data_IF_574070606995
#
_entry.id   IF_574070606995
#
_cell.length_a   1.000
_cell.length_b   1.000
_cell.length_c   1.000
_cell.angle_alpha   90.00
_cell.angle_beta   90.00
_cell.angle_gamma   90.00
#
_symmetry.space_group_name_H-M   'P 1'
#
loop_
_entity.id
_entity.type
_entity.pdbx_description
1 polymer ?
#
# COMPACT_ATOMS: atom_id res chain seq x y z
N UNK A 1 33.04 -14.36 56.42
CA UNK A 1 32.58 -14.15 55.66
C UNK A 1 32.70 -14.79 54.15
N UNK A 2 31.58 -15.05 53.34
CA UNK A 2 31.81 -15.23 52.12
C UNK A 2 32.06 -14.55 51.19
N UNK A 3 32.99 -14.59 50.05
CA UNK A 3 33.00 -13.46 49.27
C UNK A 3 32.41 -13.82 47.81
N UNK A 4 31.02 -12.68 48.18
CA UNK A 4 30.08 -12.39 47.28
C UNK A 4 30.59 -12.21 45.58
N UNK A 5 30.63 -13.02 45.09
CA UNK A 5 31.17 -12.79 43.69
C UNK A 5 29.51 -12.26 42.56
N UNK A 6 30.15 -10.86 42.28
CA UNK A 6 29.05 -10.03 41.78
C UNK A 6 28.78 -10.65 40.06
N UNK A 7 28.03 -11.02 39.68
CA UNK A 7 27.81 -11.59 38.50
C UNK A 7 27.36 -10.12 37.58
N UNK A 8 28.56 -9.89 36.99
CA UNK A 8 28.01 -8.77 36.03
C UNK A 8 27.23 -9.23 34.67
N UNK A 9 25.97 -9.27 34.80
CA UNK A 9 25.12 -9.80 34.09
C UNK A 9 24.61 -8.43 33.60
N UNK A 10 24.89 -7.96 32.25
CA UNK A 10 24.93 -6.94 31.25
C UNK A 10 25.24 -7.18 30.20
N UNK A 11 24.33 -8.22 29.73
CA UNK A 11 24.15 -8.33 28.24
C UNK A 11 22.38 -7.36 28.35
N UNK A 12 22.87 -6.10 27.58
CA UNK A 12 21.44 -5.45 27.32
C UNK A 12 22.14 -6.23 24.95
N UNK A 13 20.60 -6.61 25.09
CA UNK A 13 20.86 -7.63 23.33
C UNK A 13 20.95 -6.22 22.81
N UNK A 14 22.01 -5.74 22.12
CA UNK A 14 21.83 -4.52 20.89
C UNK A 14 20.81 -4.95 20.24
N UNK A 15 19.82 -4.16 19.59
CA UNK A 15 18.40 -4.36 19.02
C UNK A 15 19.13 -4.07 17.64
N UNK A 16 19.19 -4.94 16.25
CA UNK A 16 19.37 -4.59 15.17
C UNK A 16 18.68 -3.49 14.37
N UNK A 17 19.79 -2.39 13.92
CA UNK A 17 19.05 -1.37 13.41
C UNK A 17 19.14 -1.01 11.84
N UNK A 18 18.27 -0.56 11.51
CA UNK A 18 18.65 -0.08 9.56
C UNK A 18 18.39 1.60 10.08
N UNK A 19 19.18 2.58 8.94
CA UNK A 19 19.53 3.69 9.49
C UNK A 19 19.43 4.06 7.32
N UNK A 20 18.46 4.41 7.11
CA UNK A 20 18.18 4.75 6.00
C UNK A 20 17.17 5.74 5.51
N UNK A 21 17.53 6.74 4.37
CA UNK A 21 16.41 7.98 3.96
C UNK A 21 15.82 7.02 2.92
N UNK A 22 15.92 5.52 2.41
CA UNK A 22 15.40 5.02 0.77
C UNK A 22 14.04 5.35 1.32
N UNK A 23 13.41 5.40 -0.09
CA UNK A 23 14.26 5.49 -1.45
C UNK A 23 14.90 6.97 -1.89
N UNK A 24 14.92 7.83 -0.82
CA UNK A 24 15.79 9.13 -1.16
C UNK A 24 17.25 8.77 -1.69
N UNK A 25 17.54 7.86 -0.70
CA UNK A 25 18.82 7.95 -1.00
C UNK A 25 18.80 5.92 -1.10
N UNK A 26 20.19 5.67 -2.15
CA UNK A 26 20.40 4.06 -2.35
C UNK A 26 20.93 3.57 -1.02
N UNK A 27 21.29 4.18 -0.12
CA UNK A 27 22.23 3.86 0.84
C UNK A 27 21.69 3.57 2.22
N UNK A 28 21.91 2.38 2.74
CA UNK A 28 21.04 1.41 3.75
C UNK A 28 22.70 0.90 4.85
N UNK A 29 22.53 1.56 5.82
CA UNK A 29 23.56 1.22 7.29
C UNK A 29 22.53 0.32 8.00
N UNK A 30 23.06 -1.04 7.65
CA UNK A 30 22.39 -2.26 9.22
C UNK A 30 23.42 -2.13 10.19
N UNK A 31 22.95 -2.40 11.59
CA UNK A 31 23.89 -2.86 12.67
C UNK A 31 23.11 -3.97 13.35
N UNK A 32 23.76 -5.23 13.61
CA UNK A 32 23.30 -5.73 14.63
C UNK A 32 23.75 -5.64 15.53
N UNK A 33 24.69 -4.79 16.19
CA UNK A 33 25.42 -4.31 16.72
C UNK A 33 26.56 -5.09 17.63
N UNK A 34 27.28 -6.10 16.74
CA UNK A 34 28.12 -6.21 16.76
C UNK A 34 29.32 -6.64 15.58
N UNK A 35 28.48 -6.22 14.37
CA UNK A 35 28.88 -6.15 12.78
C UNK A 35 27.84 -5.03 12.58
N UNK A 36 28.73 -4.41 11.11
CA UNK A 36 27.81 -3.65 10.45
C UNK A 36 28.19 -3.73 8.98
N UNK A 37 27.20 -3.41 8.06
CA UNK A 37 27.01 -3.66 6.84
C UNK A 37 26.59 -2.58 6.00
N UNK A 38 26.98 -2.21 4.96
CA UNK A 38 26.43 -0.37 4.41
C UNK A 38 26.21 -1.63 2.57
N UNK A 39 25.25 -0.67 2.74
CA UNK A 39 24.41 -1.43 1.35
C UNK A 39 23.84 -0.12 0.01
N UNK A 40 24.58 -0.61 -0.68
CA UNK A 40 23.89 0.44 -1.80
C UNK A 40 23.17 -0.09 -2.89
N UNK A 41 22.26 0.19 -3.24
CA UNK A 41 20.95 -0.68 -3.83
C UNK A 41 21.58 -0.50 -5.46
N UNK A 42 22.01 -1.07 -6.10
CA UNK A 42 21.36 -0.45 -7.82
C UNK A 42 20.45 -1.12 -8.35
N UNK A 43 19.97 -2.40 -7.86
CA UNK A 43 18.43 -2.86 -8.43
C UNK A 43 17.41 -3.50 -7.35
N UNK A 44 16.29 -3.37 -7.10
CA UNK A 44 15.87 -3.74 -6.17
C UNK A 44 15.26 -5.27 -6.43
N UNK A 45 14.68 -5.20 -7.08
CA UNK A 45 14.28 -6.67 -7.92
C UNK A 45 12.84 -6.47 -7.38
N UNK A 46 12.43 -7.94 -8.03
CA UNK A 46 10.60 -8.56 -7.18
C UNK A 46 10.59 -9.96 -7.33
N UNK A 47 9.76 -10.02 -6.61
CA UNK A 47 9.18 -11.65 -5.90
C UNK A 47 9.07 -12.07 -7.10
N UNK A 48 9.33 -13.04 -7.56
CA UNK A 48 8.60 -14.19 -8.71
C UNK A 48 6.83 -14.57 -8.03
N UNK A 49 6.27 -14.98 -9.16
CA UNK A 49 5.02 -15.23 -8.41
C UNK A 49 5.24 -17.15 -7.96
N UNK A 50 4.23 -16.87 -6.47
CA UNK A 50 4.34 -18.22 -5.64
C UNK A 50 4.73 -19.77 -5.86
N UNK A 51 4.52 -20.17 -7.80
CA UNK A 51 5.31 -21.51 -8.24
C UNK A 51 6.71 -21.83 -8.24
N UNK A 52 7.36 -20.12 -8.46
CA UNK A 52 8.49 -20.33 -8.78
C UNK A 52 9.28 -19.32 -7.37
N UNK A 53 8.66 -18.82 -6.50
CA UNK A 53 9.14 -18.20 -5.47
C UNK A 53 10.02 -18.87 -4.36
N UNK A 54 11.06 -18.55 -4.90
CA UNK A 54 12.19 -19.11 -3.85
C UNK A 54 12.56 -18.76 -1.87
N UNK A 55 12.83 -19.32 -1.12
CA UNK A 55 13.42 -19.13 -0.06
C UNK A 55 14.60 -19.15 0.51
N UNK A 56 15.21 -18.69 1.02
CA UNK A 56 16.61 -18.74 1.81
C UNK A 56 16.27 -19.63 2.79
N UNK A 57 17.42 -20.79 2.89
CA UNK A 57 17.45 -21.30 4.27
C UNK A 57 17.40 -20.88 5.21
N UNK A 58 16.96 -21.33 6.29
CA UNK A 58 16.85 -20.55 7.57
C UNK A 58 15.82 -20.38 8.52
N UNK A 59 16.23 -19.56 10.05
CA UNK A 59 15.27 -19.78 10.83
C UNK A 59 14.27 -18.71 10.47
N UNK A 60 14.17 -17.76 9.37
CA UNK A 60 12.96 -16.85 8.91
C UNK A 60 13.15 -16.56 7.41
N UNK A 61 13.16 -18.20 6.91
CA UNK A 61 12.94 -17.97 5.18
C UNK A 61 12.87 -16.69 4.63
N UNK A 62 13.79 -16.46 4.36
CA UNK A 62 13.27 -14.48 3.63
C UNK A 62 13.22 -15.23 1.91
N UNK A 63 12.25 -14.25 1.33
CA UNK A 63 11.88 -14.39 0.23
C UNK A 63 12.94 -14.04 -0.57
N UNK A 64 13.49 -14.91 -1.74
CA UNK A 64 14.27 -14.15 -2.84
C UNK A 64 14.19 -13.65 -3.98
N UNK A 65 14.11 -12.09 -4.60
CA UNK A 65 13.69 -11.36 -5.24
C UNK A 65 14.37 -12.40 -6.72
N UNK A 66 14.36 -12.02 -8.03
CA UNK A 66 14.46 -12.05 -8.90
C UNK A 66 15.02 -10.44 -9.73
N UNK A 67 16.08 -10.46 -10.42
CA UNK A 67 16.53 -9.08 -10.94
C UNK A 67 17.53 -8.18 -10.08
N UNK A 68 18.18 -8.77 -8.52
CA UNK A 68 18.02 -7.74 -7.65
C UNK A 68 19.55 -7.67 -7.78
N UNK A 69 20.18 -6.33 -7.30
CA UNK A 69 21.04 -5.89 -7.51
C UNK A 69 22.03 -4.84 -6.31
N UNK A 70 23.00 -5.30 -5.78
CA UNK A 70 23.71 -4.25 -4.80
C UNK A 70 24.79 -4.52 -4.62
N UNK A 71 25.68 -3.91 -3.96
CA UNK A 71 26.87 -3.14 -3.31
C UNK A 71 26.99 -3.74 -1.89
N UNK A 72 27.48 -4.30 -1.22
CA UNK A 72 27.57 -4.50 -0.20
C UNK A 72 28.98 -4.27 0.47
N UNK A 73 29.78 -3.69 1.37
CA UNK A 73 30.63 -3.35 2.12
C UNK A 73 30.80 -3.55 3.72
N UNK A 74 31.65 -4.26 3.83
CA UNK A 74 31.75 -4.75 5.44
C UNK A 74 33.02 -4.67 5.62
N UNK A 75 33.27 -4.74 7.12
CA UNK A 75 35.05 -4.80 7.67
C UNK A 75 35.18 -3.47 7.98
N UNK A 76 36.49 -3.33 8.86
CA UNK A 76 37.06 -1.81 9.97
C UNK A 76 38.01 -1.38 9.38
N UNK A 77 38.22 -0.24 9.22
CA UNK A 77 39.58 0.55 8.05
C UNK A 77 39.58 -0.14 7.69
N UNK A 78 41.24 -0.45 7.15
CA UNK A 78 41.81 -1.07 6.24
C UNK A 78 41.44 -2.50 5.60
N UNK A 79 40.47 -3.13 6.20
CA UNK A 79 39.86 -4.45 5.98
C UNK A 79 38.06 -4.18 5.48
N UNK A 80 38.04 -3.22 4.96
CA UNK A 80 36.85 -2.82 4.33
C UNK A 80 36.80 -3.92 2.71
N UNK A 81 35.96 -4.16 2.52
CA UNK A 81 35.68 -4.90 1.37
C UNK A 81 34.06 -4.81 1.02
N UNK A 82 34.60 -4.62 -0.11
CA UNK A 82 33.00 -4.27 -1.09
C UNK A 82 32.71 -5.48 -2.33
N UNK A 83 31.64 -6.08 -2.03
CA UNK A 83 31.11 -6.94 -3.23
C UNK A 83 30.20 -6.52 -3.56
N UNK A 84 29.98 -6.83 -4.92
CA UNK A 84 28.38 -6.43 -5.69
C UNK A 84 27.73 -7.86 -5.90
N UNK A 85 26.30 -8.09 -5.23
CA UNK A 85 25.55 -9.50 -5.18
C UNK A 85 24.26 -9.10 -5.98
N UNK A 86 24.48 -10.31 -6.33
CA UNK A 86 22.94 -10.26 -7.95
C UNK A 86 22.37 -11.40 -7.70
N UNK A 87 21.27 -11.20 -7.62
CA UNK A 87 19.93 -12.29 -7.77
C UNK A 87 19.36 -12.61 -9.22
N UNK A 88 19.29 -13.75 -9.83
CA UNK A 88 18.47 -13.90 -11.07
C UNK A 88 17.54 -15.42 -10.37
N UNK A 89 17.07 -15.88 -11.41
CA UNK A 89 16.07 -16.81 -11.26
C UNK A 89 16.49 -17.51 -12.82
N UNK A 90 17.12 -18.45 -13.01
CA UNK A 90 17.33 -19.24 -14.58
C UNK A 90 16.53 -20.53 -14.28
N UNK A 91 15.41 -20.94 -15.32
CA UNK A 91 14.78 -22.31 -15.42
C UNK A 91 13.97 -22.53 -13.99
N UNK A 92 13.50 -21.34 -13.61
CA UNK A 92 12.68 -21.20 -12.18
C UNK A 92 13.83 -21.71 -11.04
N UNK A 93 14.75 -21.15 -10.66
CA UNK A 93 15.72 -21.70 -9.95
C UNK A 93 16.66 -20.28 -10.06
N UNK A 94 16.99 -20.07 -8.42
CA UNK A 94 17.46 -18.79 -8.44
C UNK A 94 18.90 -19.69 -8.02
N UNK A 95 19.65 -18.26 -9.00
CA UNK A 95 20.94 -18.11 -9.04
C UNK A 95 21.65 -16.93 -8.39
N UNK A 96 22.46 -17.52 -6.97
CA UNK A 96 22.82 -16.09 -6.49
C UNK A 96 24.48 -16.41 -6.72
N UNK A 97 25.30 -15.00 -7.51
CA UNK A 97 26.26 -14.27 -8.28
C UNK A 97 26.56 -13.17 -7.23
N UNK A 98 28.26 -13.42 -7.02
CA UNK A 98 28.60 -12.32 -6.05
C UNK A 98 29.58 -11.78 -7.04
N UNK A 99 30.42 -10.73 -7.33
CA UNK A 99 31.23 -10.47 -8.27
C UNK A 99 32.11 -9.56 -6.78
N UNK A 100 33.77 -9.58 -7.35
CA UNK A 100 34.55 -9.03 -6.27
C UNK A 100 36.18 -8.37 -7.18
N UNK A 101 36.96 -8.04 -6.94
CA UNK A 101 38.29 -7.74 -6.70
C UNK A 101 38.27 -6.12 -7.59
N UNK A 102 39.39 -6.03 -8.42
CA UNK A 102 39.34 -4.26 -8.74
C UNK A 102 37.93 -3.97 -9.89
N UNK A 103 37.05 -3.28 -9.34
CA UNK A 103 36.10 -3.12 -10.64
C UNK A 103 34.87 -4.15 -10.82
N UNK A 104 35.12 -4.91 -9.20
CA UNK A 104 34.36 -6.21 -9.44
C UNK A 104 34.60 -7.31 -10.86
N UNK A 105 35.33 -7.43 -11.44
CA UNK A 105 36.09 -8.17 -12.45
C UNK A 105 35.69 -9.41 -12.16
N UNK A 106 36.40 -10.40 -10.76
CA UNK A 106 36.10 -11.53 -10.83
C UNK A 106 34.80 -11.90 -10.41
N UNK A 107 33.91 -12.99 -10.17
CA UNK A 107 33.23 -13.56 -9.78
C UNK A 107 32.87 -15.23 -9.42
N UNK A 108 31.47 -15.31 -8.22
CA UNK A 108 31.28 -16.90 -8.10
C UNK A 108 30.23 -16.63 -7.96
N UNK A 109 29.50 -17.84 -8.62
CA UNK A 109 27.87 -17.77 -8.25
C UNK A 109 27.72 -19.72 -7.98
N UNK A 110 26.65 -19.57 -7.55
CA UNK A 110 26.13 -21.04 -7.79
C UNK A 110 24.65 -21.23 -7.54
N UNK A 111 24.28 -22.17 -7.21
CA UNK A 111 22.48 -22.32 -7.39
C UNK A 111 21.91 -22.73 -6.08
N UNK A 112 22.99 -23.14 -5.38
CA UNK A 112 22.99 -24.25 -3.69
C UNK A 112 22.29 -23.07 -2.77
N UNK A 113 22.98 -22.22 -2.06
CA UNK A 113 22.42 -21.11 -1.29
C UNK A 113 23.44 -19.72 -1.33
N UNK A 114 22.70 -18.70 -0.66
CA UNK A 114 23.47 -17.57 -0.58
C UNK A 114 24.41 -17.75 0.32
N UNK A 115 24.52 -18.34 1.48
CA UNK A 115 25.71 -18.76 2.45
C UNK A 115 26.95 -19.44 1.82
N UNK A 116 26.74 -20.56 0.28
CA UNK A 116 27.46 -21.46 -0.02
C UNK A 116 28.61 -20.57 -0.80
N UNK A 117 27.76 -19.48 -1.79
CA UNK A 117 28.71 -18.60 -2.85
C UNK A 117 29.10 -17.91 -1.53
N UNK A 118 28.64 -17.14 -0.30
CA UNK A 118 29.02 -15.90 0.45
C UNK A 118 30.70 -16.54 1.04
N UNK A 119 30.47 -17.60 1.25
CA UNK A 119 31.87 -17.96 1.80
C UNK A 119 32.75 -19.06 1.20
N UNK A 120 31.86 -19.27 -0.17
CA UNK A 120 33.29 -19.12 -1.47
C UNK A 120 33.99 -17.74 -1.74
N UNK A 121 33.38 -16.99 -1.76
CA UNK A 121 34.17 -15.33 -1.82
C UNK A 121 35.04 -15.48 -0.64
N UNK A 122 34.25 -15.41 -0.48
CA UNK A 122 35.02 -15.23 1.44
C UNK A 122 36.50 -15.95 2.00
N UNK A 123 36.49 -17.30 1.58
CA UNK A 123 37.64 -17.95 0.99
C UNK A 123 38.70 -17.27 0.14
N UNK A 124 38.07 -16.92 -0.89
CA UNK A 124 39.21 -15.83 -2.00
C UNK A 124 39.77 -14.82 -1.22
N UNK A 125 38.47 -13.75 -0.98
CA UNK A 125 39.29 -12.84 -0.09
C UNK A 125 40.04 -12.79 0.69
N UNK A 126 40.25 -13.71 1.66
CA UNK A 126 40.58 -14.10 2.43
C UNK A 126 40.92 -16.13 2.35
N UNK A 127 42.47 -16.18 1.75
CA UNK A 127 42.74 -17.19 1.96
C UNK A 127 43.37 -17.91 3.06
N UNK A 128 44.15 -17.43 3.92
CA UNK A 128 44.64 -17.19 5.56
C UNK A 128 43.71 -17.58 6.10
N UNK A 129 41.96 -17.40 6.07
CA UNK A 129 41.22 -17.30 7.05
C UNK A 129 39.94 -18.42 7.04
N UNK A 130 40.75 -19.70 7.14
CA UNK A 130 39.91 -20.64 6.70
C UNK A 130 38.71 -21.00 7.86
N UNK A 131 39.09 -20.61 8.87
CA UNK A 131 37.34 -20.83 9.98
C UNK A 131 36.43 -19.42 9.88
N UNK A 132 36.58 -18.34 9.46
CA UNK A 132 35.78 -17.45 9.32
C UNK A 132 34.55 -17.55 7.82
N UNK A 133 33.32 -17.74 8.58
CA UNK A 133 31.94 -17.37 8.04
C UNK A 133 31.11 -16.48 7.87
N UNK A 134 30.76 -16.29 6.63
CA UNK A 134 29.94 -15.13 6.72
C UNK A 134 28.50 -15.63 6.04
N UNK A 135 27.63 -15.00 7.07
CA UNK A 135 26.21 -14.81 6.35
C UNK A 135 25.45 -14.66 5.44
N UNK A 136 25.06 -15.38 4.19
CA UNK A 136 24.68 -15.44 2.63
C UNK A 136 23.42 -14.25 2.87
N UNK A 137 22.93 -14.52 4.01
CA UNK A 137 21.47 -13.42 3.48
C UNK A 137 21.98 -11.67 4.62
N UNK A 138 22.99 -11.98 5.06
CA UNK A 138 23.77 -10.39 5.36
C UNK A 138 24.48 -9.87 4.25
N UNK A 139 25.32 -10.56 3.41
CA UNK A 139 26.02 -10.24 2.50
C UNK A 139 24.65 -9.77 1.31
N UNK A 140 23.92 -10.14 0.90
CA UNK A 140 22.79 -10.37 0.28
C UNK A 140 21.94 -8.78 0.71
N UNK A 141 21.83 -8.74 1.62
CA UNK A 141 20.39 -7.57 2.14
C UNK A 141 19.70 -8.43 2.31
N UNK A 142 19.36 -9.54 2.03
CA UNK A 142 17.62 -9.97 1.48
C UNK A 142 17.16 -9.72 2.68
N UNK A 143 17.38 -9.74 4.09
CA UNK A 143 16.39 -9.47 5.28
C UNK A 143 16.48 -7.93 5.65
N UNK A 144 16.79 -6.97 4.81
CA UNK A 144 16.42 -5.58 4.81
C UNK A 144 15.10 -5.15 4.52
N UNK A 145 14.27 -4.89 6.09
CA UNK A 145 12.73 -4.51 5.74
C UNK A 145 12.50 -3.43 5.30
N UNK A 146 13.11 -2.52 5.03
CA UNK A 146 12.59 -1.72 4.20
C UNK A 146 12.43 -1.84 2.59
N UNK A 147 13.28 -2.87 1.83
CA UNK A 147 13.25 -3.29 0.74
C UNK A 147 12.54 -4.12 0.36
N UNK A 148 11.93 -5.35 1.55
CA UNK A 148 10.78 -5.68 1.56
C UNK A 148 9.12 -5.09 1.68
N UNK A 149 9.16 -4.16 1.99
CA UNK A 149 8.18 -3.29 2.52
C UNK A 149 8.18 -2.58 0.91
N UNK A 150 9.06 -1.84 0.29
CA UNK A 150 9.10 -1.27 -1.20
C UNK A 150 8.38 -2.27 -1.99
N UNK A 151 8.90 -3.59 -2.41
CA UNK A 151 8.71 -4.79 -2.95
C UNK A 151 7.13 -5.08 -2.94
N UNK A 152 6.82 -4.59 -2.00
CA UNK A 152 5.25 -4.79 -1.68
C UNK A 152 4.27 -3.95 -2.21
N UNK A 153 4.78 -2.93 -2.02
CA UNK A 153 4.05 -1.74 -2.68
C UNK A 153 4.10 -1.41 -4.26
N UNK A 154 4.81 -2.13 -4.73
CA UNK A 154 5.37 -2.16 -6.52
C UNK A 154 4.47 -3.51 -7.05
N UNK A 155 3.69 -4.50 -6.33
CA UNK A 155 3.36 -5.63 -6.86
C UNK A 155 2.01 -5.40 -6.40
N UNK A 156 1.46 -4.60 -6.37
CA UNK A 156 -0.14 -4.38 -6.48
C UNK A 156 -0.43 -4.13 -7.28
N UNK A 157 -0.25 -3.60 -8.51
CA UNK A 157 -0.99 -3.20 -9.56
C UNK A 157 -0.59 -3.70 -11.10
N UNK A 158 -1.78 -4.22 -12.02
CA UNK A 158 -1.11 -4.30 -13.59
C UNK A 158 -0.90 -3.28 -14.46
N UNK A 159 -1.57 -1.90 -13.58
CA UNK A 159 -1.23 -1.17 -14.32
C UNK A 159 0.28 -0.56 -14.14
N UNK A 160 0.78 -0.94 -13.28
CA UNK A 160 2.74 -0.43 -12.78
C UNK A 160 2.94 -1.36 -13.27
N UNK A 161 2.94 -2.56 -13.85
CA UNK A 161 3.95 -3.51 -14.65
C UNK A 161 3.57 -2.98 -16.09
N UNK A 162 2.13 -2.21 -17.20
CA UNK A 162 2.22 -1.38 -18.17
C UNK A 162 3.38 -0.27 -18.22
N UNK A 163 3.09 0.17 -17.45
CA UNK A 163 4.06 2.04 -16.81
C UNK A 163 5.47 1.50 -17.09
N UNK A 164 5.82 0.24 -15.75
CA UNK A 164 7.03 0.07 -16.02
C UNK A 164 7.69 -0.36 -17.97
N UNK A 165 6.33 -1.14 -18.34
CA UNK A 165 7.26 -1.50 -19.70
C UNK A 165 7.12 -0.69 -20.39
N UNK A 166 6.66 0.80 -20.74
CA UNK A 166 6.63 1.76 -21.27
C UNK A 166 7.64 2.23 -20.96
N UNK A 167 8.27 2.83 -19.71
CA UNK A 167 9.35 3.53 -18.66
C UNK A 167 10.41 2.60 -19.79
N UNK A 168 10.82 1.31 -19.73
CA UNK A 168 11.92 0.59 -20.36
C UNK A 168 11.86 0.75 -21.88
N UNK A 169 10.47 0.70 -22.08
CA UNK A 169 10.70 0.71 -23.97
C UNK A 169 11.28 2.18 -24.23
N UNK A 170 10.72 3.29 -23.68
CA UNK A 170 11.40 4.65 -23.53
C UNK A 170 12.34 4.74 -23.53
N UNK A 171 13.26 3.96 -22.61
CA UNK A 171 14.71 4.26 -22.43
C UNK A 171 15.78 3.74 -23.57
N UNK A 172 15.02 2.32 -23.99
CA UNK A 172 15.63 1.35 -25.42
C UNK A 172 15.37 2.55 -26.67
N UNK A 173 14.17 2.47 -26.87
CA UNK A 173 13.87 3.87 -27.53
C UNK A 173 14.41 4.97 -28.24
N UNK A 174 14.98 5.47 -26.89
CA UNK A 174 15.72 6.45 -26.61
C UNK A 174 17.63 6.14 -26.90
N UNK A 175 17.84 5.23 -26.55
CA UNK A 175 19.13 4.60 -27.25
C UNK A 175 19.02 3.81 -28.57
N UNK A 176 17.72 3.32 -28.80
CA UNK A 176 18.19 2.59 -30.61
C UNK A 176 18.14 3.87 -31.59
N UNK A 177 16.92 4.97 -31.42
CA UNK A 177 16.36 5.90 -32.44
C UNK A 177 16.82 7.03 -32.02
N UNK A 178 17.94 7.59 -30.61
CA UNK A 178 18.32 8.67 -30.71
C UNK A 178 16.78 9.80 -29.63
N UNK A 179 17.22 11.10 -29.76
CA UNK A 179 16.00 11.98 -28.93
C UNK A 179 14.59 11.76 -29.76
N UNK A 180 14.60 11.55 -30.75
CA UNK A 180 13.36 11.47 -31.29
C UNK A 180 12.60 11.18 -30.60
N UNK A 181 11.24 11.69 -30.28
CA UNK A 181 10.05 11.26 -29.46
C UNK A 181 9.36 9.74 -29.76
N UNK A 182 10.02 8.12 -29.09
CA UNK A 182 9.29 7.22 -29.35
C UNK A 182 7.95 7.45 -28.53
N UNK A 183 6.83 7.72 -29.12
CA UNK A 183 5.20 7.72 -28.84
C UNK A 183 4.84 6.20 -28.95
N UNK A 184 4.76 5.81 -27.52
CA UNK A 184 3.92 4.18 -27.05
C UNK A 184 2.74 4.47 -26.86
N UNK A 185 1.81 4.02 -28.11
CA UNK A 185 0.55 4.45 -27.97
C UNK A 185 -0.06 2.94 -27.34
N UNK A 186 -0.05 1.94 -27.06
CA UNK A 186 -0.83 1.13 -26.96
C UNK A 186 -0.11 -0.37 -26.55
N UNK A 187 0.32 -0.73 -25.05
CA UNK A 187 0.36 -2.34 -25.10
C UNK A 187 -0.58 -3.25 -24.76
N UNK A 188 -0.68 -4.63 -25.06
CA UNK A 188 -1.39 -5.56 -25.00
C UNK A 188 -0.50 -7.03 -24.62
N UNK A 189 -1.11 -7.33 -24.16
CA UNK A 189 -0.01 -8.71 -23.12
C UNK A 189 -1.52 -9.39 -22.91
N UNK A 190 -1.44 -10.59 -22.75
CA UNK A 190 -2.19 -12.07 -21.87
C UNK A 190 -1.33 -12.93 -20.77
N UNK A 191 -1.97 -12.52 -19.43
CA UNK A 191 -1.32 -13.49 -18.61
C UNK A 191 -2.53 -14.54 -18.49
N UNK A 192 -2.20 -16.02 -18.81
CA UNK A 192 -3.53 -17.00 -18.13
C UNK A 192 -4.64 -17.08 -18.97
N UNK A 193 -4.63 -16.37 -20.15
CA UNK A 193 -6.06 -15.98 -20.89
C UNK A 193 -6.88 -15.32 -20.22
N UNK A 194 -5.99 -14.03 -19.87
CA UNK A 194 -6.58 -13.17 -19.67
C UNK A 194 -6.22 -11.95 -20.54
N UNK A 195 -6.76 -11.32 -21.39
CA UNK A 195 -5.82 -10.13 -21.98
C UNK A 195 -6.15 -8.60 -21.41
N UNK A 196 -4.93 -8.74 -21.51
CA UNK A 196 -4.43 -6.92 -20.78
C UNK A 196 -4.46 -6.03 -21.87
N UNK A 197 -5.17 -4.88 -22.07
CA UNK A 197 -5.13 -3.75 -23.13
C UNK A 197 -4.31 -2.52 -22.01
N UNK A 198 -3.22 -2.00 -22.53
CA UNK A 198 -3.33 -0.46 -21.79
C UNK A 198 -2.69 0.38 -23.17
N UNK A 199 -3.92 1.73 -23.37
CA UNK A 199 -3.98 2.38 -24.37
C UNK A 199 -3.20 3.75 -23.46
N UNK A 200 -2.80 4.56 -24.50
CA UNK A 200 -1.78 5.33 -23.86
C UNK A 200 -1.60 6.76 -24.44
N UNK A 201 -2.53 6.72 -25.81
CA UNK A 201 -3.07 7.55 -26.77
C UNK A 201 -3.84 8.59 -25.34
N UNK A 202 -4.34 9.78 -25.60
CA UNK A 202 -4.67 10.86 -25.70
C UNK A 202 -6.35 10.62 -25.78
N UNK A 203 -6.89 10.34 -25.05
CA UNK A 203 -8.55 9.61 -25.02
C UNK A 203 -8.87 11.00 -24.44
N UNK A 204 -10.14 11.71 -24.84
CA UNK A 204 -10.74 12.68 -24.49
C UNK A 204 -11.90 11.97 -23.35
N UNK A 205 -11.52 13.30 -21.98
CA UNK A 205 -11.90 12.66 -20.59
C UNK A 205 -12.98 12.47 -21.04
N UNK A 206 -14.77 12.27 -21.95
CA UNK A 206 -15.76 12.49 -21.75
C UNK A 206 -16.04 11.35 -22.71
N UNK A 207 -15.17 10.06 -22.96
CA UNK A 207 -15.30 9.69 -23.34
C UNK A 207 -15.19 8.23 -22.33
N UNK A 208 -13.87 8.37 -21.51
CA UNK A 208 -13.83 7.73 -20.33
C UNK A 208 -15.42 7.52 -18.93
N UNK A 209 -15.71 8.91 -18.78
CA UNK A 209 -16.54 9.16 -18.28
C UNK A 209 -17.92 8.43 -18.84
N UNK A 210 -18.34 7.83 -20.25
CA UNK A 210 -19.56 7.80 -20.72
C UNK A 210 -18.91 5.92 -20.36
N UNK A 211 -17.54 5.48 -20.47
CA UNK A 211 -17.18 4.31 -20.24
C UNK A 211 -17.54 3.54 -19.04
N UNK A 212 -17.05 4.46 -18.34
CA UNK A 212 -17.15 4.15 -16.69
C UNK A 212 -18.98 4.06 -15.98
N UNK A 213 -19.73 5.04 -16.90
CA UNK A 213 -21.03 4.86 -16.49
C UNK A 213 -21.85 3.73 -16.63
N UNK A 214 -21.46 3.37 -18.35
CA UNK A 214 -21.94 2.09 -18.68
C UNK A 214 -21.23 0.92 -17.99
N UNK A 215 -20.23 0.59 -17.40
CA UNK A 215 -19.91 -0.30 -16.58
C UNK A 215 -20.45 -0.26 -15.03
N UNK A 216 -20.38 0.81 -14.53
CA UNK A 216 -21.45 0.77 -13.10
C UNK A 216 -22.59 0.23 -13.13
N UNK A 217 -23.29 0.83 -14.53
CA UNK A 217 -25.04 0.52 -14.88
C UNK A 217 -25.18 -0.58 -15.34
N UNK A 218 -24.08 -1.92 -15.33
CA UNK A 218 -24.09 -3.00 -15.85
C UNK A 218 -24.27 -3.74 -15.21
N UNK A 219 -23.05 -3.53 -14.15
CA UNK A 219 -23.02 -4.23 -12.46
C UNK A 219 -24.16 -3.85 -11.64
N UNK A 220 -24.77 -2.53 -11.65
CA UNK A 220 -25.65 -2.65 -10.70
C UNK A 220 -27.35 -3.21 -11.27
N UNK A 221 -27.61 -3.25 -12.65
CA UNK A 221 -28.59 -3.92 -13.19
C UNK A 221 -28.70 -5.47 -12.78
N UNK A 222 -27.08 -6.18 -12.67
CA UNK A 222 -27.23 -7.35 -12.13
C UNK A 222 -26.86 -7.94 -11.26
N UNK A 223 -27.20 -7.34 -10.06
CA UNK A 223 -27.26 -7.49 -8.84
C UNK A 223 -25.86 -8.61 -8.05
N UNK A 224 -24.62 -7.36 -8.61
CA UNK A 224 -23.42 -8.22 -8.50
C UNK A 224 -22.96 -8.04 -6.83
N UNK A 225 -23.28 -8.98 -6.11
CA UNK A 225 -22.78 -8.61 -4.57
C UNK A 225 -21.44 -8.55 -4.52
N UNK A 226 -21.01 -7.61 -3.74
CA UNK A 226 -19.98 -7.06 -2.83
C UNK A 226 -18.50 -7.94 -3.28
N UNK A 227 -18.45 -9.24 -3.12
CA UNK A 227 -17.65 -9.95 -3.42
C UNK A 227 -17.55 -9.75 -4.95
N UNK A 228 -18.25 -10.12 -6.05
CA UNK A 228 -18.58 -9.92 -7.49
C UNK A 228 -17.42 -8.78 -8.00
N UNK A 229 -18.13 -7.14 -6.60
CA UNK A 229 -17.80 -6.08 -7.04
C UNK A 229 -16.48 -6.09 -6.94
N UNK A 230 -15.71 -6.95 -6.10
CA UNK A 230 -14.51 -6.98 -5.32
C UNK A 230 -13.32 -7.39 -6.44
N UNK A 231 -14.06 -8.70 -7.15
CA UNK A 231 -13.32 -9.52 -8.36
C UNK A 231 -13.62 -8.48 -9.50
N UNK A 232 -14.60 -7.71 -9.92
CA UNK A 232 -14.53 -7.07 -11.13
C UNK A 232 -13.56 -5.54 -11.14
N UNK A 233 -13.49 -5.29 -10.32
CA UNK A 233 -12.29 -3.71 -9.63
C UNK A 233 -11.31 -4.67 -9.73
N UNK A 234 -10.73 -5.77 -9.34
CA UNK A 234 -9.89 -6.58 -9.26
C UNK A 234 -9.68 -6.90 -10.74
N UNK A 235 -10.08 -6.57 -11.82
CA UNK A 235 -10.01 -7.30 -13.50
C UNK A 235 -9.75 -5.54 -14.03
N UNK A 236 -10.68 -4.93 -14.08
CA UNK A 236 -11.10 -3.46 -14.41
C UNK A 236 -10.08 -2.34 -13.90
N UNK A 237 -8.85 -2.09 -14.03
CA UNK A 237 -8.12 -0.67 -12.93
C UNK A 237 -8.87 0.59 -13.49
N UNK A 238 -9.71 0.77 -14.46
CA UNK A 238 -9.85 1.99 -15.01
C UNK A 238 -11.27 2.46 -14.17
N UNK A 239 -11.63 1.97 -13.19
CA UNK A 239 -12.43 2.61 -12.05
C UNK A 239 -12.04 3.15 -11.75
N UNK A 240 -11.62 4.45 -12.04
CA UNK A 240 -11.07 5.66 -11.02
C UNK A 240 -11.19 5.70 -9.85
N UNK A 241 -10.23 4.92 -8.60
CA UNK A 241 -10.40 5.56 -7.41
C UNK A 241 -9.94 6.32 -7.32
N UNK A 242 -10.71 7.38 -6.66
CA UNK A 242 -9.90 8.87 -6.07
C UNK A 242 -8.73 8.38 -4.83
N UNK A 243 -8.27 8.28 -4.93
CA UNK A 243 -6.90 8.14 -4.42
C UNK A 243 -6.03 9.52 -3.79
N UNK A 244 -6.42 10.51 -4.71
CA UNK A 244 -5.92 11.81 -4.47
C UNK A 244 -7.20 12.87 -4.16
N UNK A 245 -6.69 13.41 -2.57
CA UNK A 245 -6.83 14.28 -1.96
C UNK A 245 -6.31 14.42 -0.39
N UNK A 246 -6.52 13.63 0.21
CA UNK A 246 -6.01 13.35 1.64
C UNK A 246 -4.83 14.07 2.20
N UNK A 247 -3.61 13.97 1.22
CA UNK A 247 -2.11 14.45 1.76
C UNK A 247 -2.09 15.70 1.70
N UNK A 248 -2.60 16.20 0.45
CA UNK A 248 -2.74 17.78 0.42
C UNK A 248 -3.10 19.23 1.27
N UNK A 249 -4.28 18.11 2.43
CA UNK A 249 -4.80 19.24 3.29
C UNK A 249 -4.24 19.31 4.33
N UNK A 250 -3.12 18.85 4.84
CA UNK A 250 -2.50 18.52 6.01
C UNK A 250 -1.12 18.99 6.38
N UNK A 251 -0.65 19.84 7.71
CA UNK A 251 0.54 20.07 8.06
C UNK A 251 1.66 18.70 7.79
N UNK A 252 2.81 19.29 7.52
CA UNK A 252 4.01 18.21 7.33
C UNK A 252 3.89 17.15 9.02
N UNK A 253 3.32 17.47 10.04
CA UNK A 253 3.47 17.11 11.12
C UNK A 253 2.34 15.97 11.46
N UNK A 254 1.11 16.34 10.45
CA UNK A 254 0.20 15.39 10.98
C UNK A 254 0.44 14.38 9.81
N UNK A 255 1.24 14.79 8.78
CA UNK A 255 1.71 14.26 7.52
C UNK A 255 2.35 12.61 7.80
N UNK A 256 3.23 12.35 8.85
CA UNK A 256 3.58 11.64 9.90
C UNK A 256 3.05 10.63 10.37
N UNK A 257 1.91 11.05 11.00
CA UNK A 257 0.79 10.42 11.55
C UNK A 257 -0.12 9.81 10.51
N UNK A 258 -0.54 10.37 9.61
CA UNK A 258 -1.33 9.73 8.57
C UNK A 258 -0.50 8.41 7.72
N UNK A 259 0.69 8.81 7.71
CA UNK A 259 1.86 7.89 7.11
C UNK A 259 2.01 6.53 7.99
N UNK A 260 1.61 6.77 9.19
CA UNK A 260 1.43 5.54 9.89
C UNK A 260 0.26 4.71 9.84
N UNK A 261 -0.66 5.44 9.54
CA UNK A 261 -2.13 4.67 9.28
C UNK A 261 -2.08 3.62 8.17
N UNK A 262 -1.83 2.46 8.18
CA UNK A 262 -0.69 1.80 7.05
C UNK A 262 -1.58 1.59 5.96
N UNK A 263 -2.90 2.27 5.83
CA UNK A 263 -4.31 1.79 4.90
C UNK A 263 -5.74 2.59 5.53
N UNK A 264 -5.81 4.27 5.11
CA UNK A 264 -6.79 4.40 5.55
C UNK A 264 -7.50 4.88 3.97
N UNK A 265 -8.67 4.38 3.90
CA UNK A 265 -9.68 4.83 2.47
C UNK A 265 -10.80 5.74 2.80
N UNK A 266 -10.77 6.15 1.70
CA UNK A 266 -12.03 7.36 1.82
C UNK A 266 -12.64 6.82 0.09
N UNK A 267 -14.18 7.24 0.69
CA UNK A 267 -14.80 7.61 -0.85
C UNK A 267 -15.80 8.34 -0.33
N UNK A 268 -16.19 9.56 -1.27
CA UNK A 268 -16.75 10.74 -1.57
C UNK A 268 -18.29 9.94 -1.21
N UNK A 269 -19.01 11.02 -0.28
CA UNK A 269 -20.13 10.75 0.24
C UNK A 269 -21.32 11.27 -0.89
N UNK A 270 -20.81 12.42 -1.61
CA UNK A 270 -21.10 12.72 -2.76
C UNK A 270 -21.59 11.97 -3.88
N UNK A 271 -19.94 11.64 -4.49
CA UNK A 271 -20.21 10.19 -5.28
C UNK A 271 -21.39 9.23 -5.53
N UNK A 272 -21.03 8.69 -4.41
CA UNK A 272 -21.92 7.39 -3.97
C UNK A 272 -23.55 8.03 -4.15
N UNK A 273 -23.86 9.16 -3.91
CA UNK A 273 -24.73 10.04 -3.68
C UNK A 273 -25.85 9.82 -5.03
N UNK A 274 -24.45 10.67 -5.97
CA UNK A 274 -24.93 10.86 -7.41
C UNK A 274 -25.02 9.54 -8.00
N UNK A 275 -24.49 8.24 -7.57
CA UNK A 275 -24.61 7.13 -8.34
C UNK A 275 -26.27 6.56 -8.06
N UNK A 276 -26.57 6.65 -6.76
CA UNK A 276 -28.02 5.99 -6.19
C UNK A 276 -28.93 6.67 -6.01
N UNK A 277 -29.01 7.53 -6.34
CA UNK A 277 -29.97 8.67 -6.26
C UNK A 277 -31.17 8.18 -7.61
N UNK A 278 -30.40 8.49 -8.56
CA UNK A 278 -31.25 8.18 -9.65
C UNK A 278 -31.83 6.56 -9.82
N UNK A 279 -30.86 5.67 -9.38
CA UNK A 279 -31.49 4.41 -9.40
C UNK A 279 -33.01 4.44 -8.18
N UNK A 280 -32.24 5.32 -7.12
CA UNK A 280 -33.82 4.78 -6.24
C UNK A 280 -35.19 5.88 -6.80
N UNK A 281 -34.82 6.86 -7.73
CA UNK A 281 -35.69 7.52 -7.87
C UNK A 281 -36.23 6.31 -8.89
N UNK A 282 -35.70 6.14 -10.04
CA UNK A 282 -36.12 4.79 -10.83
C UNK A 282 -37.33 3.65 -10.05
N UNK A 283 -36.63 3.38 -9.28
CA UNK A 283 -37.40 2.16 -8.43
C UNK A 283 -38.75 3.13 -7.60
N UNK A 284 -38.89 4.10 -7.53
CA UNK A 284 -39.49 4.43 -7.16
C UNK A 284 -39.91 4.90 -5.67
N UNK A 285 -38.71 4.35 -4.79
CA UNK A 285 -37.70 4.75 -3.29
C UNK A 285 -37.96 6.26 -3.35
N UNK A 286 -37.24 7.20 -4.19
CA UNK A 286 -37.70 8.45 -3.93
C UNK A 286 -38.60 9.18 -4.85
N UNK A 287 -38.90 10.06 -4.11
CA UNK A 287 -40.26 11.18 -5.08
C UNK A 287 -39.25 12.22 -5.59
N UNK A 288 -39.70 12.38 -6.69
CA UNK A 288 -39.39 13.83 -6.91
C UNK A 288 -39.70 15.20 -6.77
N UNK A 289 -41.41 14.81 -6.28
CA UNK A 289 -42.02 15.88 -5.73
C UNK A 289 -41.78 16.28 -4.18
N UNK A 290 -40.85 15.20 -3.62
CA UNK A 290 -40.44 15.38 -1.90
C UNK A 290 -38.74 15.19 -2.04
N UNK A 291 -37.97 16.07 -2.74
CA UNK A 291 -36.21 15.58 -2.89
C UNK A 291 -35.64 15.76 -1.87
N UNK A 292 -35.90 14.85 -0.45
CA UNK A 292 -35.78 15.29 0.85
C UNK A 292 -34.84 13.62 0.84
N UNK A 293 -33.72 13.71 0.77
CA UNK A 293 -33.07 12.40 1.58
C UNK A 293 -32.46 12.38 2.93
N UNK A 294 -33.19 11.50 3.84
CA UNK A 294 -32.58 10.97 5.64
C UNK A 294 -31.32 10.40 5.07
N UNK A 295 -30.03 10.61 5.39
CA UNK A 295 -29.25 9.62 5.32
C UNK A 295 -28.68 9.96 6.46
N UNK A 296 -28.80 8.27 6.49
CA UNK A 296 -27.81 8.04 7.91
C UNK A 296 -26.42 7.92 8.07
N UNK A 297 -25.62 7.81 8.80
CA UNK A 297 -24.28 8.33 8.44
C UNK A 297 -23.88 7.24 10.65
N UNK A 298 -23.10 6.21 10.11
CA UNK A 298 -22.95 5.45 11.26
C UNK A 298 -21.41 4.65 11.28
N UNK A 299 -20.78 4.70 12.66
CA UNK A 299 -19.74 4.30 12.65
C UNK A 299 -19.80 2.83 13.58
N UNK A 300 -18.70 1.87 13.01
CA UNK A 300 -18.98 0.76 13.63
C UNK A 300 -17.38 0.51 13.67
N UNK A 301 -17.26 0.23 14.88
CA UNK A 301 -16.04 -0.94 15.69
C UNK A 301 -15.92 -2.44 15.24
N UNK A 302 -15.53 -3.13 14.05
CA UNK A 302 -15.90 -4.48 13.68
C UNK A 302 -14.25 -5.06 14.15
N UNK A 303 -14.35 -5.94 14.94
CA UNK A 303 -13.02 -6.79 14.87
C UNK A 303 -12.90 -8.16 14.18
N UNK A 304 -12.80 -8.07 12.61
CA UNK A 304 -12.07 -8.38 11.70
C UNK A 304 -10.88 -9.53 12.05
N UNK A 305 -11.30 -10.73 13.18
CA UNK A 305 -10.03 -11.69 13.08
C UNK A 305 -9.48 -11.03 14.80
N UNK A 306 -8.96 -12.12 15.44
CA UNK A 306 -8.47 -12.40 16.85
C UNK A 306 -7.35 -10.90 17.17
N UNK A 307 -7.02 -10.12 16.05
CA UNK A 307 -5.33 -9.28 16.11
C UNK A 307 -5.59 -7.96 15.35
N UNK A 308 -6.75 -7.21 15.39
CA UNK A 308 -6.97 -6.18 14.19
C UNK A 308 -8.05 -6.04 14.33
N UNK A 309 -8.29 -4.60 15.30
CA UNK A 309 -9.72 -3.66 15.07
C UNK A 309 -9.39 -2.84 13.85
N UNK A 310 -10.69 -2.69 13.66
CA UNK A 310 -10.59 -1.82 12.20
C UNK A 310 -12.22 -0.49 12.46
N UNK A 311 -11.91 0.54 12.04
CA UNK A 311 -12.95 1.53 12.10
C UNK A 311 -13.60 1.56 11.00
N UNK A 312 -14.93 1.52 10.76
CA UNK A 312 -15.56 1.71 9.67
C UNK A 312 -16.79 2.89 9.72
N UNK A 313 -16.41 3.81 8.66
CA UNK A 313 -17.79 4.89 8.90
C UNK A 313 -18.63 4.31 7.38
N UNK A 314 -19.63 4.22 8.26
CA UNK A 314 -21.22 3.64 6.97
C UNK A 314 -22.08 4.74 6.48
N UNK A 315 -22.51 4.66 5.61
CA UNK A 315 -23.80 5.42 5.33
C UNK A 315 -24.85 5.08 4.96
N UNK A 316 -26.54 5.25 5.06
CA UNK A 316 -27.34 4.42 4.45
C UNK A 316 -28.46 5.76 4.18
N UNK A 317 -29.06 5.49 3.06
CA UNK A 317 -30.35 6.34 2.76
C UNK A 317 -31.75 5.40 3.20
N UNK A 318 -32.25 6.30 4.29
CA UNK A 318 -33.15 6.10 5.55
C UNK A 318 -35.17 6.05 4.48
N UNK A 319 -34.78 6.84 3.52
CA UNK A 319 -36.08 6.80 2.60
C UNK A 319 -36.00 5.02 2.18
N UNK A 320 -35.20 4.02 1.93
CA UNK A 320 -35.42 2.81 1.58
C UNK A 320 -35.92 1.53 2.53
N UNK A 321 -37.26 2.10 3.35
CA UNK A 321 -37.36 1.54 4.56
C UNK A 321 -37.34 0.26 4.62
N UNK A 322 -37.28 -0.46 3.55
CA UNK A 322 -37.67 -2.10 3.32
C UNK A 322 -36.28 -2.84 3.26
N UNK A 323 -34.95 -1.75 2.90
CA UNK A 323 -33.70 -2.35 2.57
C UNK A 323 -32.96 -1.44 4.02
N UNK A 324 -33.09 -0.95 4.58
CA UNK A 324 -32.76 -0.31 5.85
C UNK A 324 -31.58 -1.32 6.48
N UNK A 325 -32.24 -2.26 6.70
CA UNK A 325 -31.42 -3.72 7.52
C UNK A 325 -30.42 -4.61 7.00
N UNK A 326 -30.71 -4.65 5.29
CA UNK A 326 -29.35 -5.13 4.45
C UNK A 326 -28.38 -4.55 4.43
N UNK A 327 -27.33 -5.10 4.65
CA UNK A 327 -25.53 -4.87 4.52
C UNK A 327 -25.40 -4.07 3.31
N UNK A 328 -26.23 -4.71 2.28
CA UNK A 328 -25.54 -4.28 0.90
C UNK A 328 -26.09 -2.71 0.96
N UNK A 329 -26.97 -1.97 1.53
CA UNK A 329 -27.84 -0.89 1.36
C UNK A 329 -27.00 0.02 2.34
N UNK A 330 -25.32 -0.69 3.30
CA UNK A 330 -25.24 0.87 3.76
C UNK A 330 -23.84 0.42 3.09
N UNK A 331 -23.40 1.98 2.58
CA UNK A 331 -22.18 2.32 1.70
C UNK A 331 -20.99 2.70 2.87
N UNK A 332 -19.70 2.43 2.76
CA UNK A 332 -18.42 2.26 3.49
C UNK A 332 -17.90 3.89 2.73
N UNK A 333 -17.96 4.77 3.97
CA UNK A 333 -17.31 5.79 3.58
C UNK A 333 -15.54 6.32 3.74
N UNK A 334 -15.51 6.12 5.19
CA UNK A 334 -14.31 6.03 5.24
C UNK A 334 -14.08 4.52 6.46
N UNK A 335 -12.56 3.76 5.86
CA UNK A 335 -11.89 2.73 6.51
C UNK A 335 -10.59 2.92 6.88
N UNK A 336 -9.92 3.02 8.19
CA UNK A 336 -8.86 2.32 8.70
C UNK A 336 -8.66 1.46 9.49
N UNK A 337 -6.94 1.28 10.18
CA UNK A 337 -6.51 0.69 10.82
C UNK A 337 -6.68 1.53 12.04
N UNK A 338 -7.10 0.49 13.09
CA UNK A 338 -7.13 1.55 14.29
C UNK A 338 -6.26 1.29 15.02
N UNK A 339 -5.99 3.11 15.40
CA UNK A 339 -5.29 3.63 16.61
C UNK A 339 -6.40 4.44 16.78
N UNK A 340 -6.84 3.86 17.88
CA UNK A 340 -7.78 4.33 18.77
C UNK A 340 -7.38 5.85 19.56
N UNK A 341 -7.12 6.35 18.89
CA UNK A 341 -7.34 8.13 19.31
C UNK A 341 -7.88 9.07 18.60
N UNK A 342 -8.76 10.00 19.51
CA UNK A 342 -9.30 10.94 19.20
C UNK A 342 -8.84 11.88 17.93
N UNK A 343 -7.15 12.12 17.98
CA UNK A 343 -6.38 13.30 17.14
C UNK A 343 -7.07 12.19 15.75
N UNK A 344 -6.43 10.86 15.47
CA UNK A 344 -6.32 10.31 14.55
C UNK A 344 -8.06 9.90 13.99
N UNK A 345 -8.77 10.05 14.38
CA UNK A 345 -10.60 9.96 14.28
C UNK A 345 -10.85 11.16 13.39
N UNK A 346 -10.34 12.17 14.48
CA UNK A 346 -10.75 13.90 13.57
C UNK A 346 -10.24 14.07 12.28
N UNK A 347 -8.61 13.50 12.18
CA UNK A 347 -8.15 13.76 10.51
C UNK A 347 -8.66 12.62 9.96
N UNK A 348 -9.19 11.54 10.17
CA UNK A 348 -9.69 10.92 8.80
C UNK A 348 -11.07 10.94 8.96
N UNK A 349 -12.04 11.67 9.49
CA UNK A 349 -13.32 12.26 9.24
C UNK A 349 -13.21 13.81 8.56
N UNK A 350 -12.20 14.76 8.86
CA UNK A 350 -12.43 15.81 8.22
C UNK A 350 -13.20 15.99 7.08
N UNK A 351 -12.62 15.39 5.88
CA UNK A 351 -12.95 14.99 4.30
C UNK A 351 -14.35 15.11 4.65
N UNK A 352 -14.90 13.87 5.34
CA UNK A 352 -16.14 13.21 4.94
C UNK A 352 -17.05 14.60 6.09
N UNK A 353 -16.67 15.18 6.90
CA UNK A 353 -17.62 15.95 8.09
C UNK A 353 -17.74 17.39 6.77
N UNK A 354 -16.30 17.63 6.24
CA UNK A 354 -16.51 18.72 4.69
C UNK A 354 -17.51 18.65 4.03
N UNK A 355 -17.67 17.08 3.31
CA UNK A 355 -18.47 16.93 2.36
C UNK A 355 -20.18 17.02 3.17
N UNK A 356 -20.06 16.22 4.18
CA UNK A 356 -21.17 16.53 4.89
C UNK A 356 -22.17 18.07 5.07
N UNK A 357 -21.30 18.62 5.48
CA UNK A 357 -21.02 20.29 5.37
C UNK A 357 -21.98 20.12 3.88
N UNK A 358 -21.11 20.71 3.07
CA UNK A 358 -21.30 21.37 1.58
C UNK A 358 -22.77 20.67 1.21
N UNK A 359 -23.39 19.03 1.45
CA UNK A 359 -24.42 18.78 1.42
C UNK A 359 -25.39 19.00 2.12
N UNK A 360 -25.37 19.84 3.32
CA UNK A 360 -26.29 20.44 4.27
C UNK A 360 -26.45 21.39 4.15
N UNK A 361 -25.78 22.68 3.24
CA UNK A 361 -25.87 23.90 3.03
C UNK A 361 -26.43 23.63 1.58
N UNK A 362 -25.74 23.25 0.60
CA UNK A 362 -26.33 23.40 -0.71
C UNK A 362 -27.24 22.33 -1.56
N UNK A 363 -27.45 21.67 -0.57
CA UNK A 363 -28.06 20.23 -1.18
C UNK A 363 -27.01 19.46 -2.01
N UNK A 364 -27.71 18.55 -3.29
CA UNK A 364 -27.08 17.85 -4.50
C UNK A 364 -28.04 18.03 -5.50
N UNK A 365 -27.52 18.42 -6.70
CA UNK A 365 -28.23 18.77 -8.12
C UNK A 365 -27.81 17.36 -9.15
N UNK A 366 -29.10 16.65 -8.96
CA UNK A 366 -29.42 15.29 -10.19
C UNK A 366 -30.41 15.23 -10.57
N UNK A 367 -30.30 15.29 -11.93
CA UNK A 367 -31.56 15.13 -13.04
C UNK A 367 -32.01 17.08 -12.90
N UNK A 368 -31.57 17.79 -12.60
CA UNK A 368 -31.96 19.24 -12.36
C UNK A 368 -32.66 19.36 -11.46
N UNK A 369 -33.11 18.36 -10.42
CA UNK A 369 -33.57 18.57 -9.30
C UNK A 369 -32.53 18.67 -7.95
N UNK A 370 -32.67 19.68 -7.27
CA UNK A 370 -32.23 19.81 -5.82
C UNK A 370 -32.16 18.85 -4.75
N UNK A 371 -31.57 17.70 -4.42
CA UNK A 371 -31.85 17.28 -3.11
C UNK A 371 -31.29 17.70 -1.64
N UNK A 372 -32.04 17.58 -0.92
CA UNK A 372 -31.63 18.14 0.19
C UNK A 372 -31.54 16.91 1.68
N UNK A 373 -30.87 17.62 2.38
CA UNK A 373 -30.28 16.27 2.93
C UNK A 373 -30.52 16.50 4.82
N UNK A 374 -31.26 15.51 5.33
CA UNK A 374 -31.55 15.55 6.71
C UNK A 374 -30.58 14.43 7.59
N UNK A 375 -29.81 14.87 8.12
CA UNK A 375 -28.65 13.50 8.96
C UNK A 375 -29.18 12.97 9.83
N UNK A 376 -28.87 11.39 9.93
CA UNK A 376 -29.13 10.93 11.05
C UNK A 376 -28.14 10.01 11.57
N UNK A 377 -27.63 10.54 12.74
CA UNK A 377 -26.01 9.93 13.18
C UNK A 377 -26.50 8.83 14.38
N UNK A 378 -25.89 7.85 14.24
CA UNK A 378 -26.45 6.67 15.17
C UNK A 378 -24.74 5.90 15.24
N UNK A 379 -24.20 6.15 16.48
CA UNK A 379 -22.90 5.65 16.64
C UNK A 379 -22.83 6.25 18.43
N UNK A 380 -21.26 5.65 18.81
CA UNK A 380 -21.20 5.74 20.11
C UNK A 380 -20.55 7.45 20.24
N UNK A 381 -20.68 7.85 21.20
CA UNK A 381 -20.17 9.22 21.79
C UNK A 381 -19.12 9.76 21.11
N UNK A 382 -18.16 8.77 21.41
CA UNK A 382 -16.70 9.47 20.66
C UNK A 382 -16.59 9.91 19.06
N UNK A 383 -17.51 9.10 18.34
CA UNK A 383 -17.97 9.36 17.15
C UNK A 383 -18.65 10.74 16.76
N UNK A 384 -20.14 10.99 17.51
CA UNK A 384 -21.04 12.02 17.97
C UNK A 384 -20.02 13.45 18.21
N UNK A 385 -18.90 12.86 19.41
CA UNK A 385 -18.09 13.98 19.25
C UNK A 385 -17.56 14.75 18.40
N UNK A 386 -16.92 14.07 17.04
CA UNK A 386 -16.11 14.64 16.45
C UNK A 386 -16.97 15.24 15.05
N UNK A 387 -17.95 14.48 15.37
CA UNK A 387 -19.18 14.56 13.97
C UNK A 387 -19.67 15.74 14.28
N UNK A 388 -20.12 16.08 15.55
CA UNK A 388 -21.17 17.12 15.76
C UNK A 388 -20.78 18.51 16.19
N UNK A 389 -19.57 18.34 17.22
CA UNK A 389 -18.21 19.14 17.81
C UNK A 389 -18.84 19.32 19.00
N UNK A 390 -19.41 18.35 19.62
CA UNK A 390 -20.12 17.81 21.25
C UNK A 390 -18.74 17.70 22.45
N UNK A 391 -18.64 18.51 23.43
CA UNK A 391 -17.61 18.14 24.15
C UNK A 391 -17.13 16.43 24.87
N UNK A 392 -16.12 16.42 24.38
CA UNK A 392 -15.50 15.11 25.38
C UNK A 392 -16.57 14.66 26.43
N UNK A 393 -16.59 13.22 26.78
CA UNK A 393 -17.55 13.11 27.58
C UNK A 393 -17.00 13.08 28.81
N UNK A 394 -15.75 13.63 29.14
CA UNK A 394 -15.41 14.30 30.60
C UNK A 394 -15.27 15.41 30.98
N UNK A 395 -15.61 16.72 29.91
CA UNK A 395 -15.79 17.66 30.07
C UNK A 395 -16.82 18.40 31.19
N UNK A 396 -16.90 19.28 31.78
CA UNK A 396 -17.90 19.88 32.48
C UNK A 396 -19.29 20.07 32.01
N UNK A 397 -19.38 20.06 30.63
CA UNK A 397 -20.56 20.04 30.08
C UNK A 397 -20.86 19.17 28.64
N UNK A 398 -20.80 18.28 29.34
CA UNK A 398 -20.72 16.56 28.58
C UNK A 398 -21.90 16.02 28.03
N UNK A 399 -23.37 16.73 28.68
CA UNK A 399 -24.50 16.54 27.89
C UNK A 399 -24.67 17.18 26.66
N UNK A 400 -25.57 16.39 25.51
CA UNK A 400 -25.78 16.96 24.15
C UNK A 400 -26.89 17.38 24.09
N UNK A 401 -27.60 17.15 24.63
CA UNK A 401 -28.99 17.03 24.97
C UNK A 401 -29.41 18.27 25.89
N UNK A 402 -28.81 18.72 26.53
CA UNK A 402 -28.37 19.45 28.36
C UNK A 402 -27.05 20.16 28.47
#
# INVERSE_FOLDING_TARGET
MPKVKIAKKNLRPSLSKEITEYPKTNNILYTDGKRSYYYTIKQEGLYPQPPVLAYAQGKYNYKIPDYYCIETTWGRANNKRTVRCFLNYIERKPLFKIMYGVNFSEEVQSNMSLTAVANAVLKKLFPNNKKSQISGVHLFGIHLEILKQSRKLKLSNPHKFGEKLKQNMQIEGTIIYGENQVNFKQVSYSVKNMDFQINYGSNNDKEKEEKLFSIVQAVDQNYISREGYRVLASIESNLEHDELDFLNIFDPEITEIVQKIKNGRYRSAKDILTYIIPVLILNGVLDINDPIIHLQISRDDHNVGRKIKHVMVTMAILNDENNIYKPDYHYITVFYLEIEKYEILEIMMAPLIQELDKLKNNGLIINGIIWNFEFYFSSDWKFLAICLGFNAPNSKFFCPWC
#
